data_IF_886897993688
#
_entry.id   IF_886897993688
#
_cell.length_a   1.000
_cell.length_b   1.000
_cell.length_c   1.000
_cell.angle_alpha   90.00
_cell.angle_beta   90.00
_cell.angle_gamma   90.00
#
_symmetry.space_group_name_H-M   'P 1'
#
loop_
_entity.id
_entity.type
_entity.pdbx_description
1 polymer ?
#
# COMPACT_ATOMS: atom_id res chain seq x y z
N UNK A 1 29.28 -4.66 -0.31
CA UNK A 1 29.03 -4.08 1.20
C UNK A 1 27.84 -5.07 1.99
N UNK A 2 28.28 -6.17 2.56
CA UNK A 2 27.32 -7.40 3.12
C UNK A 2 27.14 -6.86 4.40
N UNK A 3 25.96 -6.37 4.35
CA UNK A 3 24.81 -6.25 5.80
C UNK A 3 24.46 -7.62 6.70
N UNK A 4 25.43 -7.86 7.44
CA UNK A 4 24.84 -8.93 8.94
C UNK A 4 23.75 -8.48 9.17
N UNK A 5 22.40 -9.07 8.73
CA UNK A 5 21.41 -8.30 9.72
C UNK A 5 21.48 -9.83 11.17
N UNK A 6 21.27 -8.79 12.18
CA UNK A 6 21.50 -9.66 13.58
C UNK A 6 20.43 -9.99 13.65
N UNK A 7 20.76 -11.13 14.91
CA UNK A 7 19.65 -12.39 14.99
C UNK A 7 18.88 -12.03 15.78
N UNK A 8 17.71 -11.44 15.52
CA UNK A 8 16.33 -11.44 16.04
C UNK A 8 15.09 -11.78 14.62
N UNK A 9 14.64 -12.98 14.55
CA UNK A 9 13.80 -13.52 14.18
C UNK A 9 12.87 -12.32 13.35
N UNK A 10 12.58 -12.08 12.37
CA UNK A 10 11.38 -11.50 11.71
C UNK A 10 10.49 -12.46 11.20
N UNK A 11 9.50 -13.17 11.46
CA UNK A 11 8.41 -13.58 10.41
C UNK A 11 7.80 -13.24 9.36
N UNK A 12 8.44 -13.11 8.74
CA UNK A 12 7.43 -12.74 7.06
C UNK A 12 6.48 -13.50 6.84
N UNK A 13 5.40 -13.79 6.81
CA UNK A 13 4.62 -14.38 6.63
C UNK A 13 3.49 -14.03 5.08
N UNK A 14 4.22 -14.54 4.16
CA UNK A 14 3.74 -14.57 2.65
C UNK A 14 2.54 -15.45 2.64
N UNK A 15 1.60 -14.89 2.41
CA UNK A 15 0.34 -15.59 2.13
C UNK A 15 -0.03 -15.65 0.66
N UNK A 16 0.73 -15.39 0.28
CA UNK A 16 0.74 -15.83 -1.33
C UNK A 16 1.51 -17.62 -1.60
N UNK A 17 1.21 -18.27 -2.50
CA UNK A 17 1.68 -19.23 -2.93
C UNK A 17 2.74 -19.42 -3.95
N UNK A 18 4.09 -19.62 -2.74
CA UNK A 18 5.12 -20.11 -3.34
C UNK A 18 6.48 -19.66 -2.68
N UNK A 19 7.07 -20.56 -1.70
CA UNK A 19 7.61 -21.24 -1.04
C UNK A 19 7.99 -20.35 0.29
N UNK A 20 7.31 -21.38 1.07
CA UNK A 20 8.34 -21.32 2.74
C UNK A 20 8.95 -22.64 2.29
N UNK A 21 10.53 -22.98 2.59
CA UNK A 21 10.94 -23.93 3.19
C UNK A 21 10.80 -24.47 4.51
N UNK A 22 10.28 -24.71 4.89
CA UNK A 22 9.60 -25.84 6.44
C UNK A 22 9.18 -27.03 6.08
N UNK A 23 9.73 -28.24 5.96
CA UNK A 23 9.46 -29.33 5.37
C UNK A 23 9.26 -29.99 6.98
N UNK A 24 8.18 -29.89 7.60
CA UNK A 24 7.26 -30.87 8.57
C UNK A 24 6.51 -31.58 7.56
N UNK A 25 6.76 -32.93 8.14
CA UNK A 25 6.28 -34.13 7.86
C UNK A 25 4.91 -34.26 8.10
N UNK A 26 3.58 -33.71 7.51
CA UNK A 26 2.47 -33.43 7.83
C UNK A 26 2.18 -35.06 7.74
N UNK A 27 1.35 -35.58 8.94
CA UNK A 27 0.77 -36.81 9.13
C UNK A 27 -0.15 -37.09 7.65
N UNK A 28 -0.53 -38.24 7.15
CA UNK A 28 -1.18 -38.37 6.22
C UNK A 28 -2.61 -38.92 7.04
N UNK A 29 -3.53 -38.09 6.65
CA UNK A 29 -4.83 -38.12 6.74
C UNK A 29 -5.93 -37.91 5.69
N UNK A 30 -6.73 -39.31 5.60
CA UNK A 30 -7.44 -39.13 3.85
C UNK A 30 -8.26 -38.56 3.53
N UNK A 31 -7.89 -37.91 2.47
CA UNK A 31 -9.19 -36.95 1.65
C UNK A 31 -10.35 -36.54 2.30
N UNK A 32 -10.27 -34.90 2.02
CA UNK A 32 -11.42 -34.18 2.31
C UNK A 32 -10.93 -33.24 1.71
N UNK A 33 -11.93 -32.55 0.67
CA UNK A 33 -12.24 -31.76 -0.10
C UNK A 33 -12.44 -31.02 0.60
N UNK A 34 -11.53 -30.29 1.54
CA UNK A 34 -11.81 -28.60 1.94
C UNK A 34 -11.36 -27.73 0.98
N UNK A 35 -12.52 -26.73 0.69
CA UNK A 35 -12.10 -25.55 -0.46
C UNK A 35 -11.43 -25.06 0.02
N UNK A 36 -10.20 -24.24 -0.03
CA UNK A 36 -8.95 -24.04 0.63
C UNK A 36 -9.54 -22.42 1.20
N UNK A 37 -10.47 -21.87 0.80
CA UNK A 37 -11.40 -20.52 0.64
C UNK A 37 -12.51 -20.77 2.03
N UNK A 38 -12.77 -21.40 2.74
CA UNK A 38 -12.96 -21.40 3.93
C UNK A 38 -12.14 -19.93 5.06
N UNK A 39 -13.05 -18.90 4.97
CA UNK A 39 -12.42 -17.96 5.93
C UNK A 39 -11.66 -18.54 7.86
N UNK A 40 -10.50 -18.65 7.55
CA UNK A 40 -9.78 -18.87 8.42
C UNK A 40 -8.68 -20.25 8.94
N UNK A 41 -9.03 -20.85 7.67
CA UNK A 41 -8.05 -22.29 7.43
C UNK A 41 -6.81 -21.89 7.45
N UNK A 42 -6.15 -20.92 6.57
CA UNK A 42 -4.72 -20.18 6.82
C UNK A 42 -4.15 -19.80 8.15
N UNK A 43 -4.91 -18.92 8.56
CA UNK A 43 -4.96 -18.44 9.97
C UNK A 43 -4.56 -19.87 11.13
N UNK A 44 -5.79 -20.77 11.01
CA UNK A 44 -5.66 -21.77 11.83
C UNK A 44 -4.27 -22.70 11.69
N UNK A 45 -4.06 -22.68 10.72
CA UNK A 45 -2.70 -24.00 10.07
C UNK A 45 -1.64 -23.45 9.96
N UNK A 46 -1.18 -21.91 10.04
CA UNK A 46 0.35 -20.90 9.64
C UNK A 46 0.12 -20.27 10.90
N UNK A 47 -0.93 -19.14 11.57
CA UNK A 47 -0.66 -18.31 12.10
C UNK A 47 -1.02 -19.18 13.70
N UNK A 48 -2.18 -19.42 14.15
CA UNK A 48 -2.49 -20.22 15.39
C UNK A 48 -1.40 -20.55 15.87
N UNK A 49 -0.75 -21.81 15.52
CA UNK A 49 0.75 -22.35 16.18
C UNK A 49 1.66 -22.21 16.76
N UNK A 50 2.06 -20.58 16.02
CA UNK A 50 2.85 -19.75 16.44
C UNK A 50 2.65 -19.08 18.08
N UNK A 51 1.42 -18.62 18.01
CA UNK A 51 1.06 -17.78 18.87
C UNK A 51 1.41 -17.89 20.09
N UNK A 52 1.77 -18.76 20.73
CA UNK A 52 2.54 -18.67 22.26
C UNK A 52 3.80 -18.65 21.71
N UNK A 53 4.25 -18.07 20.83
CA UNK A 53 6.35 -17.11 20.77
C UNK A 53 5.81 -16.03 20.74
N UNK A 54 6.74 -15.69 21.38
CA UNK A 54 7.35 -13.82 21.41
C UNK A 54 7.55 -13.51 20.50
N UNK A 55 7.14 -12.74 19.99
CA UNK A 55 7.42 -11.43 18.67
C UNK A 55 7.61 -10.38 18.83
N UNK A 56 8.94 -9.32 18.05
CA UNK A 56 8.93 -8.53 18.22
C UNK A 56 7.93 -7.53 17.31
N UNK A 57 7.74 -8.35 15.82
CA UNK A 57 6.53 -7.58 14.87
C UNK A 57 6.15 -8.75 13.67
N UNK A 58 5.39 -8.28 13.09
CA UNK A 58 5.39 -9.11 11.99
C UNK A 58 5.33 -8.07 10.68
N UNK A 59 5.71 -9.10 10.00
CA UNK A 59 5.44 -8.12 8.42
C UNK A 59 4.33 -9.29 7.12
N UNK A 60 3.75 -8.35 6.73
CA UNK A 60 2.86 -8.42 5.38
C UNK A 60 2.55 -8.59 4.53
N UNK A 61 2.73 -9.78 3.26
CA UNK A 61 2.40 -8.90 2.14
C UNK A 61 1.12 -9.84 1.26
N UNK A 62 0.05 -9.43 1.25
CA UNK A 62 -1.22 -10.09 0.74
C UNK A 62 -2.02 -9.00 0.39
N UNK A 63 -2.94 -8.85 -0.82
CA UNK A 63 -3.75 -8.58 -0.98
C UNK A 63 -4.74 -8.25 -2.49
N UNK A 64 -4.13 -9.13 -2.85
CA UNK A 64 -4.09 -9.04 -4.68
C UNK A 64 -5.10 -9.40 -5.23
N UNK A 65 -5.83 -10.81 -4.64
CA UNK A 65 -7.18 -11.38 -4.53
C UNK A 65 -8.12 -10.57 -4.20
N UNK A 66 -7.98 -9.49 -3.08
CA UNK A 66 -8.95 -8.74 -2.64
C UNK A 66 -9.51 -7.37 -3.83
N UNK A 67 -8.85 -7.65 -4.69
CA UNK A 67 -8.99 -6.23 -6.08
C UNK A 67 -10.22 -6.63 -6.93
N UNK A 68 -10.25 -8.16 -6.63
CA UNK A 68 -11.91 -8.70 -7.00
C UNK A 68 -12.65 -9.19 -6.02
N UNK A 69 -12.49 -9.21 -4.69
CA UNK A 69 -13.57 -9.93 -3.77
C UNK A 69 -13.16 -8.88 -2.48
N UNK A 70 -14.29 -8.94 -2.17
CA UNK A 70 -14.50 -7.79 -0.65
C UNK A 70 -13.60 -6.52 -1.05
N UNK A 71 -13.31 -6.22 -2.04
CA UNK A 71 -12.76 -4.75 -1.99
C UNK A 71 -13.15 -3.90 -1.03
N UNK A 72 -14.73 -3.59 -1.22
CA UNK A 72 -14.96 -2.63 -0.16
C UNK A 72 -14.95 -2.20 1.11
N UNK A 73 -14.79 -3.67 1.65
CA UNK A 73 -15.14 -4.09 2.84
C UNK A 73 -13.21 -4.26 3.86
N UNK A 74 -12.14 -3.91 2.82
CA UNK A 74 -10.50 -4.22 2.91
C UNK A 74 -10.46 -2.55 3.91
N UNK A 75 -10.62 -2.03 3.60
CA UNK A 75 -10.55 -1.02 4.70
C UNK A 75 -10.87 -0.96 6.29
N UNK A 76 -12.17 -1.75 6.55
CA UNK A 76 -11.95 -2.47 8.05
C UNK A 76 -11.71 -3.24 8.10
N UNK A 77 -11.56 -4.71 7.29
CA UNK A 77 -11.06 -5.78 7.45
C UNK A 77 -9.73 -5.81 8.09
N UNK A 78 -8.48 -4.88 6.79
CA UNK A 78 -7.25 -5.35 7.25
C UNK A 78 -6.76 -4.51 8.29
N UNK A 79 -7.50 -3.22 9.16
CA UNK A 79 -7.25 -3.01 10.04
C UNK A 79 -7.40 -3.36 11.28
N UNK A 80 -8.45 -3.96 11.39
CA UNK A 80 -9.29 -5.27 11.98
C UNK A 80 -8.04 -6.44 12.42
N UNK A 81 -7.64 -6.90 10.78
CA UNK A 81 -6.73 -8.53 11.47
C UNK A 81 -5.56 -7.76 12.12
N UNK A 82 -5.07 -6.78 11.69
CA UNK A 82 -3.80 -6.38 13.06
C UNK A 82 -4.09 -6.24 14.26
N UNK A 83 -5.69 -5.71 14.21
CA UNK A 83 -5.70 -5.53 15.58
C UNK A 83 -6.01 -7.22 16.07
N UNK A 84 -6.42 -7.57 15.78
CA UNK A 84 -6.87 -9.17 16.32
C UNK A 84 -5.38 -10.14 16.29
N UNK A 85 -4.45 -9.92 15.29
CA UNK A 85 -3.21 -10.64 15.51
C UNK A 85 -2.49 -10.01 16.97
N UNK A 86 -2.57 -8.54 17.20
CA UNK A 86 -2.05 -7.76 18.31
C UNK A 86 -2.79 -8.50 19.61
N UNK A 87 -4.10 -8.75 19.52
CA UNK A 87 -4.94 -9.49 20.27
C UNK A 87 -3.91 -10.93 20.69
N UNK A 88 -4.46 -11.30 19.74
CA UNK A 88 -4.16 -13.19 19.86
C UNK A 88 -2.69 -13.56 20.27
N UNK A 89 -1.39 -12.80 19.80
CA UNK A 89 -0.09 -12.42 19.94
C UNK A 89 0.17 -12.46 21.63
N UNK A 90 -0.93 -11.31 22.16
CA UNK A 90 -0.11 -10.73 23.48
C UNK A 90 -1.10 -11.86 24.82
N UNK A 91 -2.77 -12.34 24.27
CA UNK A 91 -2.72 -13.24 25.35
C UNK A 91 -2.50 -14.36 24.92
N UNK A 92 -2.16 -14.93 24.26
CA UNK A 92 -1.43 -16.38 24.11
C UNK A 92 0.29 -16.42 24.24
N UNK A 93 0.93 -15.79 24.22
CA UNK A 93 1.95 -15.73 24.74
C UNK A 93 2.26 -14.80 26.14
N UNK A 94 1.18 -15.27 27.16
CA UNK A 94 1.17 -14.75 28.13
C UNK A 94 1.57 -13.39 28.86
N UNK A 95 1.19 -12.71 27.97
CA UNK A 95 1.73 -10.78 27.75
C UNK A 95 3.15 -10.73 27.28
N UNK A 96 3.76 -11.76 27.34
CA UNK A 96 5.33 -11.03 26.59
C UNK A 96 5.26 -10.75 25.23
N UNK A 97 4.39 -10.62 24.05
CA UNK A 97 4.48 -10.12 23.19
C UNK A 97 3.86 -8.65 23.30
N UNK A 98 4.26 -7.59 23.33
CA UNK A 98 4.06 -6.31 23.49
C UNK A 98 2.22 -6.27 22.55
N UNK A 99 1.43 -5.91 23.18
CA UNK A 99 -0.27 -5.46 23.10
C UNK A 99 -0.27 -4.53 21.48
N UNK A 100 0.97 -3.75 21.21
CA UNK A 100 1.06 -2.99 20.05
C UNK A 100 2.17 -2.98 18.94
N UNK A 101 2.75 -4.18 18.83
CA UNK A 101 3.50 -4.55 18.43
C UNK A 101 3.68 -4.14 17.03
N UNK A 102 5.19 -4.15 16.61
CA UNK A 102 5.05 -2.83 14.85
C UNK A 102 4.91 -4.18 14.23
N UNK A 103 3.77 -3.20 13.10
CA UNK A 103 3.29 -4.31 11.77
C UNK A 103 3.57 -3.56 10.86
N UNK A 104 4.68 -4.17 9.78
CA UNK A 104 5.03 -3.83 8.26
C UNK A 104 4.03 -4.51 7.60
N UNK A 105 3.50 -3.75 6.42
CA UNK A 105 2.80 -4.61 5.13
C UNK A 105 3.58 -3.97 4.01
N UNK A 106 3.41 -4.28 3.00
CA UNK A 106 3.49 -3.92 1.74
C UNK A 106 2.40 -3.50 0.60
N UNK A 107 2.13 -2.20 0.31
CA UNK A 107 1.22 -2.00 -0.43
C UNK A 107 1.72 -2.78 -1.77
N UNK A 108 -0.36 -3.52 -2.28
CA UNK A 108 0.12 -3.90 -2.84
C UNK A 108 0.72 -3.32 -4.81
N UNK A 109 1.40 -4.48 -5.46
CA UNK A 109 1.83 -4.07 -6.94
C UNK A 109 0.62 -4.61 -7.91
N UNK A 110 1.13 -4.37 -9.31
CA UNK A 110 0.05 -4.94 -9.94
C UNK A 110 0.96 -5.66 -11.39
N UNK A 111 0.17 -6.73 -11.75
CA UNK A 111 0.45 -8.09 -13.01
C UNK A 111 -0.21 -7.35 -14.30
N UNK A 112 -1.24 -6.24 -13.84
CA UNK A 112 -2.11 -5.74 -14.95
C UNK A 112 -1.75 -4.16 -15.79
N UNK A 113 -1.29 -4.29 -16.71
CA UNK A 113 -0.67 -3.11 -17.19
C UNK A 113 -2.01 -2.64 -18.20
N UNK A 114 -2.16 -3.23 -18.59
CA UNK A 114 -3.91 -3.13 -19.49
C UNK A 114 -4.95 -3.16 -19.29
N UNK A 115 -5.20 -2.66 -17.91
CA UNK A 115 -6.53 -2.51 -17.20
C UNK A 115 -7.20 -1.53 -17.04
N UNK A 116 -8.03 -1.21 -17.29
CA UNK A 116 -9.31 0.27 -16.91
C UNK A 116 -10.09 -0.04 -15.68
N UNK A 117 -9.61 -1.32 -14.81
CA UNK A 117 -10.14 -1.52 -13.47
C UNK A 117 -9.11 -0.51 -12.71
N UNK A 118 -10.18 -0.67 -11.15
CA UNK A 118 -9.70 0.75 -10.41
C UNK A 118 -9.27 -0.69 -9.22
N UNK A 119 -9.78 -1.94 -9.52
CA UNK A 119 -8.83 -3.59 -8.67
C UNK A 119 -8.02 -3.18 -7.59
N UNK A 120 -6.95 -2.99 -7.78
CA UNK A 120 -5.76 -2.35 -6.95
C UNK A 120 -5.68 -1.54 -6.51
N UNK A 121 -5.95 0.03 -6.75
CA UNK A 121 -5.73 1.35 -6.27
C UNK A 121 -6.68 1.59 -5.36
N UNK A 122 -7.91 0.89 -5.22
CA UNK A 122 -8.54 0.89 -4.08
C UNK A 122 -8.14 0.14 -2.99
N UNK A 123 -7.61 -1.29 -3.08
CA UNK A 123 -6.89 -2.05 -2.25
C UNK A 123 -5.55 -1.25 -1.95
N UNK A 124 -4.99 -0.59 -2.09
CA UNK A 124 -3.82 -0.01 -1.92
C UNK A 124 -3.99 1.65 -0.95
N UNK A 125 -5.13 1.80 -1.32
CA UNK A 125 -6.08 2.65 -0.09
C UNK A 125 -6.40 2.01 0.69
N UNK A 126 -7.65 1.46 0.59
CA UNK A 126 -7.61 0.76 1.77
C UNK A 126 -7.03 -0.19 2.96
N UNK A 127 -6.02 -0.76 2.37
CA UNK A 127 -4.76 -1.17 3.10
C UNK A 127 -3.96 -0.30 4.10
N UNK A 128 -4.25 1.22 3.84
CA UNK A 128 -3.94 2.23 4.66
C UNK A 128 -5.30 2.79 5.39
N UNK A 129 -6.48 2.08 5.97
CA UNK A 129 -7.44 2.37 6.15
C UNK A 129 -7.48 3.69 5.77
N UNK A 130 -8.06 3.69 4.41
CA UNK A 130 -8.46 5.11 3.41
C UNK A 130 -7.65 6.46 4.02
N UNK A 131 -6.29 6.29 4.71
CA UNK A 131 -5.39 7.71 4.56
C UNK A 131 -4.60 7.72 3.90
N UNK A 132 -4.08 6.55 2.99
CA UNK A 132 -3.35 6.88 1.97
C UNK A 132 -0.94 6.89 2.83
N UNK A 133 -1.55 6.31 3.63
CA UNK A 133 0.05 6.55 4.84
C UNK A 133 -0.32 5.82 5.91
N UNK A 134 0.84 4.91 6.49
CA UNK A 134 0.99 4.10 7.61
C UNK A 134 2.44 4.64 8.51
N UNK A 135 2.47 4.92 9.48
CA UNK A 135 1.72 4.76 10.38
C UNK A 135 0.53 6.04 10.68
N UNK A 136 -0.65 5.75 11.03
CA UNK A 136 -1.92 7.19 10.64
C UNK A 136 -2.83 6.46 12.00
N UNK A 137 -3.93 7.35 12.20
CA UNK A 137 -4.85 7.26 13.45
C UNK A 137 -5.17 6.17 13.46
N UNK A 138 -5.80 5.16 12.64
CA UNK A 138 -6.73 4.27 12.72
C UNK A 138 -5.42 3.15 13.16
N UNK A 139 -4.03 2.58 12.53
CA UNK A 139 -3.08 1.91 12.33
C UNK A 139 -2.12 2.51 13.12
N UNK A 140 -2.15 2.83 14.30
CA UNK A 140 -0.30 2.71 15.29
C UNK A 140 0.47 1.83 15.25
N UNK A 141 1.87 2.51 15.54
CA UNK A 141 2.79 1.47 15.16
C UNK A 141 2.96 0.29 14.16
N UNK A 142 2.26 0.89 12.72
CA UNK A 142 2.69 0.64 11.95
C UNK A 142 3.89 1.03 11.04
N UNK A 143 4.10 0.20 9.63
CA UNK A 143 4.94 0.85 8.56
C UNK A 143 4.83 0.28 7.00
N UNK A 144 4.76 0.93 6.22
CA UNK A 144 4.44 0.28 5.22
C UNK A 144 5.43 0.64 3.70
N UNK A 145 5.91 -0.41 3.01
CA UNK A 145 6.29 -0.15 1.68
C UNK A 145 5.63 0.02 0.67
N UNK A 146 5.84 0.71 0.13
CA UNK A 146 5.11 1.69 -1.51
C UNK A 146 5.67 0.91 -2.44
N UNK A 147 5.09 -0.30 -3.23
CA UNK A 147 5.40 -1.21 -4.26
C UNK A 147 4.96 -0.95 -5.22
N UNK A 148 3.81 -0.04 -5.55
CA UNK A 148 2.84 -0.23 -6.89
C UNK A 148 4.28 0.54 -8.04
N UNK A 149 5.28 0.78 -8.19
CA UNK A 149 6.01 1.22 -8.96
C UNK A 149 7.46 0.11 -9.25
N UNK A 150 7.06 -1.11 -8.75
CA UNK A 150 7.77 -2.05 -8.62
C UNK A 150 7.46 -3.74 -9.67
N UNK A 151 5.83 -2.60 -10.44
CA UNK A 151 5.25 -3.61 -11.33
C UNK A 151 6.33 -4.81 -12.16
N UNK A 152 5.47 -5.80 -12.44
CA UNK A 152 6.73 -6.53 -13.82
C UNK A 152 5.57 -7.07 -15.20
N UNK A 153 6.08 -6.49 -15.61
CA UNK A 153 5.13 -7.14 -17.32
C UNK A 153 5.87 -8.35 -17.32
N UNK A 154 7.45 -8.62 -17.49
CA UNK A 154 7.69 -9.48 -18.40
C UNK A 154 8.79 -10.63 -17.63
N UNK A 155 8.22 -10.70 -16.61
CA UNK A 155 8.99 -11.97 -16.05
C UNK A 155 8.90 -12.93 -16.79
N UNK A 156 9.90 -14.13 -17.36
CA UNK A 156 9.84 -14.97 -18.21
C UNK A 156 8.85 -16.24 -17.95
N UNK A 157 8.52 -16.26 -16.47
CA UNK A 157 7.61 -16.89 -16.32
C UNK A 157 6.07 -16.74 -16.21
N UNK A 158 5.67 -15.57 -17.38
CA UNK A 158 4.87 -15.01 -17.33
C UNK A 158 3.80 -15.13 -18.66
N UNK A 159 3.94 -16.52 -19.21
CA UNK A 159 2.81 -16.41 -20.88
C UNK A 159 2.32 -17.29 -20.21
N UNK A 160 2.66 -18.41 -19.41
CA UNK A 160 1.27 -19.18 -18.73
C UNK A 160 1.41 -19.68 -17.43
N UNK A 161 1.43 -18.34 -16.82
CA UNK A 161 1.08 -18.50 -14.73
C UNK A 161 1.09 -17.46 -14.64
N UNK A 162 -0.19 -16.42 -14.68
CA UNK A 162 -0.14 -15.01 -13.65
C UNK A 162 0.68 -14.63 -12.49
N UNK A 163 1.74 -13.96 -12.48
CA UNK A 163 3.00 -14.06 -11.74
C UNK A 163 2.05 -13.02 -10.68
N UNK A 164 1.77 -13.31 -9.61
CA UNK A 164 1.53 -12.02 -8.38
C UNK A 164 2.66 -11.99 -7.76
N UNK A 165 3.79 -11.97 -8.39
CA UNK A 165 4.96 -12.19 -7.28
C UNK A 165 5.83 -10.81 -8.65
N UNK A 166 6.25 -9.73 -7.32
CA UNK A 166 6.98 -8.74 -7.85
C UNK A 166 8.82 -9.57 -7.87
N UNK A 167 9.16 -9.40 -9.12
CA UNK A 167 11.04 -9.59 -9.32
C UNK A 167 11.84 -8.94 -8.24
N UNK A 168 11.06 -7.70 -7.85
CA UNK A 168 11.97 -6.74 -7.23
C UNK A 168 12.01 -6.51 -5.78
N UNK A 169 11.75 -7.94 -4.84
CA UNK A 169 11.95 -8.07 -4.04
C UNK A 169 12.81 -7.67 -3.12
N UNK A 170 14.26 -7.54 -3.50
CA UNK A 170 14.71 -6.63 -2.51
C UNK A 170 14.77 -5.44 -2.91
N UNK A 171 14.08 -4.68 -3.55
CA UNK A 171 13.65 -2.95 -3.33
C UNK A 171 12.20 -3.18 -2.16
N UNK A 172 11.50 -3.52 -2.39
CA UNK A 172 10.55 -4.26 -1.32
C UNK A 172 11.11 -4.33 0.09
N UNK A 173 12.00 -5.65 0.21
CA UNK A 173 12.72 -5.62 1.57
C UNK A 173 12.99 -3.96 1.78
N UNK A 174 14.57 -3.56 0.87
CA UNK A 174 14.72 -2.22 1.55
C UNK A 174 13.72 -1.47 1.84
N UNK A 175 12.83 -0.96 1.35
CA UNK A 175 11.77 0.04 1.75
C UNK A 175 11.28 -0.80 3.22
N UNK A 176 10.81 -1.58 3.32
CA UNK A 176 10.39 -2.26 4.61
C UNK A 176 11.31 -1.83 5.71
N UNK A 177 12.49 -2.16 5.32
CA UNK A 177 13.56 -2.50 6.45
C UNK A 177 13.92 -0.77 6.82
N UNK A 178 13.67 0.47 6.42
CA UNK A 178 13.29 1.51 6.44
C UNK A 178 12.12 1.51 7.75
N UNK A 179 11.29 1.19 7.15
CA UNK A 179 10.10 1.24 8.03
C UNK A 179 10.02 1.08 9.55
N UNK A 180 10.67 -0.78 9.45
CA UNK A 180 11.46 -1.33 11.03
C UNK A 180 12.07 -0.44 11.26
N UNK A 181 13.24 0.09 10.77
CA UNK A 181 14.07 0.52 11.62
C UNK A 181 13.64 1.89 12.26
N UNK A 182 12.75 3.14 12.08
CA UNK A 182 12.25 3.47 12.03
C UNK A 182 11.18 3.42 13.27
N UNK A 183 10.36 2.67 13.26
CA UNK A 183 8.68 2.37 13.82
C UNK A 183 9.36 1.43 14.94
N UNK A 184 10.12 0.23 14.44
CA UNK A 184 10.18 -0.84 15.13
C UNK A 184 10.87 -1.03 16.07
N UNK A 185 12.34 -0.20 15.81
CA UNK A 185 13.62 -0.53 16.52
C UNK A 185 13.42 1.08 17.06
N UNK A 186 12.87 2.33 16.38
CA UNK A 186 12.91 3.68 17.24
C UNK A 186 14.60 4.47 16.65
N UNK A 187 14.81 3.94 15.56
CA UNK A 187 16.24 5.07 14.76
C UNK A 187 16.00 6.21 14.24
N UNK A 188 16.41 6.85 14.83
CA UNK A 188 16.33 8.09 14.25
C UNK A 188 16.77 8.68 13.20
N UNK A 189 16.54 9.78 12.10
CA UNK A 189 16.60 10.20 11.23
C UNK A 189 16.57 9.51 10.30
N UNK A 190 16.06 7.90 10.12
CA UNK A 190 15.45 7.32 9.30
C UNK A 190 14.45 7.37 8.68
N UNK A 191 14.45 8.37 7.49
CA UNK A 191 12.99 8.14 5.73
C UNK A 191 12.76 7.23 6.02
N UNK A 192 11.70 6.63 5.88
CA UNK A 192 10.84 5.13 5.31
C UNK A 192 9.07 5.84 5.14
N UNK A 193 8.91 7.16 4.76
CA UNK A 193 7.63 7.14 3.93
C UNK A 193 7.95 8.16 2.91
N UNK A 194 6.77 7.71 1.87
CA UNK A 194 7.03 8.52 0.81
C UNK A 194 6.32 9.84 0.89
N UNK A 195 6.90 10.91 0.11
CA UNK A 195 6.02 11.93 0.09
C UNK A 195 4.53 12.00 -0.28
N UNK A 196 3.91 12.86 0.65
CA UNK A 196 2.15 12.52 1.04
C UNK A 196 1.98 14.16 0.73
N UNK A 197 0.93 14.44 0.34
CA UNK A 197 0.22 15.97 0.09
C UNK A 197 0.05 16.09 1.76
N UNK A 198 0.10 17.28 2.28
CA UNK A 198 -0.04 18.15 3.58
C UNK A 198 -1.01 19.20 3.05
N UNK A 199 -0.80 19.77 1.91
CA UNK A 199 -1.95 20.49 1.68
C UNK A 199 -2.34 20.66 -0.02
N UNK A 200 -3.60 20.79 -0.82
CA UNK A 200 -3.49 21.22 -1.46
C UNK A 200 -4.73 22.57 -1.52
N UNK A 201 -4.15 23.23 -3.03
CA UNK A 201 -4.99 25.14 -2.84
C UNK A 201 -5.29 24.70 -4.64
N UNK A 202 -6.45 24.81 -4.37
CA UNK A 202 -7.62 25.09 -6.03
C UNK A 202 -7.23 26.32 -6.53
N UNK A 203 -6.42 26.36 -7.73
CA UNK A 203 -6.47 28.06 -8.12
C UNK A 203 -7.74 27.78 -9.57
N UNK A 204 -7.89 28.68 -10.22
CA UNK A 204 -8.77 28.52 -11.94
C UNK A 204 -7.95 28.43 -12.75
N UNK A 205 -6.44 28.39 -12.85
CA UNK A 205 -5.44 27.49 -14.22
C UNK A 205 -4.85 26.21 -13.52
N UNK A 206 -4.34 25.95 -12.35
CA UNK A 206 -4.38 25.11 -11.41
C UNK A 206 -4.28 24.50 -10.10
N UNK A 207 -3.84 23.30 -9.75
CA UNK A 207 -4.12 22.83 -8.21
C UNK A 207 -2.65 22.65 -7.81
N UNK A 208 -2.04 23.32 -6.65
CA UNK A 208 -0.74 23.21 -6.32
C UNK A 208 -1.40 21.97 -5.14
N UNK A 209 -0.14 21.07 -5.21
CA UNK A 209 -0.38 20.22 -4.05
C UNK A 209 1.23 20.59 -3.25
N UNK A 210 1.41 20.75 -2.22
CA UNK A 210 2.10 21.12 -0.89
C UNK A 210 2.47 19.69 -0.50
N UNK A 211 3.78 18.87 -0.38
CA UNK A 211 4.26 18.24 0.21
C UNK A 211 4.70 18.00 1.80
N UNK A 212 4.47 17.32 2.56
CA UNK A 212 5.42 17.11 3.85
C UNK A 212 6.86 16.95 3.54
N UNK A 213 7.20 16.61 2.64
CA UNK A 213 9.16 16.76 2.31
C UNK A 213 9.16 16.81 1.18
N UNK A 214 10.31 17.20 0.76
CA UNK A 214 11.04 17.60 -0.36
C UNK A 214 10.92 16.29 -1.40
N UNK A 215 10.31 16.83 -2.36
CA UNK A 215 10.08 15.80 -3.79
C UNK A 215 11.25 15.85 -5.07
N UNK A 216 11.36 14.86 -5.28
CA UNK A 216 12.04 14.96 -6.49
C UNK A 216 10.83 14.15 -7.82
N UNK A 217 10.88 14.98 -8.83
CA UNK A 217 9.31 15.17 -9.69
C UNK A 217 9.76 14.82 -11.16
N UNK A 218 8.91 14.21 -12.10
CA UNK A 218 9.29 14.02 -13.71
C UNK A 218 7.95 14.33 -13.95
N UNK A 219 8.29 14.96 -15.26
CA UNK A 219 6.94 15.15 -16.12
C UNK A 219 5.82 14.09 -16.51
N UNK A 220 4.58 14.12 -15.91
CA UNK A 220 3.64 12.96 -16.77
C UNK A 220 2.57 13.85 -16.62
N UNK A 221 1.87 13.42 -18.09
CA UNK A 221 0.36 13.79 -18.12
C UNK A 221 -1.06 13.17 -17.56
N UNK A 222 -0.79 12.16 -16.83
CA UNK A 222 -1.71 11.30 -16.80
C UNK A 222 -2.14 10.68 -15.41
N UNK A 223 -0.46 10.77 -14.74
CA UNK A 223 -0.90 9.93 -13.62
C UNK A 223 -1.69 10.40 -11.88
N UNK A 224 -2.16 12.20 -12.18
CA UNK A 224 -3.02 12.93 -11.06
C UNK A 224 -3.80 13.21 -12.41
N UNK A 225 -4.80 12.91 -11.83
CA UNK A 225 -6.54 12.49 -12.32
C UNK A 225 -7.37 13.88 -11.60
N UNK A 226 -8.52 14.27 -12.38
CA UNK A 226 -9.29 15.42 -11.18
C UNK A 226 -10.69 15.06 -12.00
N UNK A 227 -11.71 15.47 -10.95
CA UNK A 227 -12.81 15.21 -11.04
C UNK A 227 -13.94 16.47 -10.53
N UNK A 228 -14.64 17.01 -11.68
CA UNK A 228 -15.28 18.16 -11.68
C UNK A 228 -16.22 17.80 -11.45
N UNK A 229 -17.52 18.21 -10.43
CA UNK A 229 -18.94 18.71 -10.00
C UNK A 229 -19.51 20.24 -9.83
N UNK A 230 -20.55 20.22 -10.55
CA UNK A 230 -21.01 21.62 -10.87
C UNK A 230 -21.78 21.72 -9.24
N UNK A 231 -22.72 20.72 -8.97
CA UNK A 231 -23.57 20.22 -7.73
C UNK A 231 -22.56 20.81 -6.58
N UNK A 232 -21.18 20.63 -6.45
CA UNK A 232 -20.37 20.41 -5.33
C UNK A 232 -20.84 19.30 -4.36
N UNK A 233 -20.68 18.13 -4.84
CA UNK A 233 -20.95 16.78 -4.51
C UNK A 233 -19.28 16.38 -4.48
N UNK A 234 -18.68 15.62 -3.35
CA UNK A 234 -17.27 14.52 -3.37
C UNK A 234 -17.52 13.82 -4.94
N UNK A 235 -16.23 13.78 -5.53
CA UNK A 235 -16.27 12.63 -6.04
C UNK A 235 -15.92 11.12 -5.92
N UNK A 236 -16.56 9.93 -6.74
CA UNK A 236 -16.76 8.76 -6.33
C UNK A 236 -16.03 7.91 -7.17
N UNK A 237 -16.30 6.69 -7.10
CA UNK A 237 -16.04 5.87 -7.93
C UNK A 237 -16.87 5.54 -9.15
N UNK A 238 -17.92 6.48 -9.71
CA UNK A 238 -18.76 6.62 -10.88
C UNK A 238 -18.53 7.83 -11.21
N UNK A 239 -17.97 8.66 -10.81
CA UNK A 239 -16.90 9.96 -11.46
C UNK A 239 -16.70 9.87 -12.48
N UNK A 240 -17.08 11.07 -13.18
CA UNK A 240 -16.02 10.68 -14.35
C UNK A 240 -14.08 11.60 -14.23
N UNK A 241 -13.05 10.66 -13.94
CA UNK A 241 -11.92 11.36 -13.70
C UNK A 241 -11.36 11.42 -14.67
N UNK A 242 -10.60 12.60 -15.05
CA UNK A 242 -10.17 13.02 -16.20
C UNK A 242 -8.52 13.28 -15.87
N UNK A 243 -7.21 12.80 -16.72
CA UNK A 243 -6.13 13.64 -16.78
C UNK A 243 -5.82 14.98 -16.05
N UNK A 244 -4.59 15.36 -15.69
CA UNK A 244 -4.47 16.72 -14.77
C UNK A 244 -3.19 16.27 -15.14
N UNK A 245 -2.28 16.87 -16.33
CA UNK A 245 -0.71 17.21 -15.97
C UNK A 245 -0.30 18.14 -15.51
N UNK A 246 0.88 17.24 -14.91
CA UNK A 246 1.77 18.32 -14.35
C UNK A 246 2.25 19.02 -14.99
N UNK A 247 2.61 20.37 -14.61
CA UNK A 247 2.93 21.93 -15.01
C UNK A 247 3.91 22.40 -14.99
N UNK A 248 4.14 22.29 -13.53
CA UNK A 248 5.94 23.08 -12.74
C UNK A 248 5.99 22.49 -11.19
N UNK A 249 6.85 22.22 -10.74
CA UNK A 249 7.54 21.87 -9.83
C UNK A 249 7.99 22.72 -8.98
N UNK A 250 8.46 22.02 -7.51
CA UNK A 250 9.28 23.14 -7.04
C UNK A 250 9.84 21.95 -5.61
N UNK A 251 10.96 22.07 -4.57
CA UNK A 251 11.13 21.50 -3.74
C UNK A 251 10.63 20.84 -3.01
N UNK A 252 9.55 20.91 -2.75
CA UNK A 252 7.97 20.54 -2.08
C UNK A 252 6.63 20.51 -2.78
N UNK A 253 6.11 21.52 -3.76
CA UNK A 253 4.91 21.68 -4.76
C UNK A 253 5.05 21.16 -6.02
N UNK A 254 3.72 20.16 -6.09
CA UNK A 254 3.51 20.65 -7.93
C UNK A 254 2.39 20.94 -8.16
N UNK A 255 2.70 22.04 -9.36
CA UNK A 255 1.27 22.28 -10.03
C UNK A 255 0.93 21.41 -11.10
N UNK A 256 -0.72 20.89 -10.80
CA UNK A 256 -1.24 20.28 -11.74
C UNK A 256 -2.06 21.35 -12.68
N UNK A 257 -2.28 21.04 -13.85
CA UNK A 257 -3.96 21.60 -14.70
C UNK A 257 -4.90 21.47 -14.02
N UNK A 258 -5.94 22.44 -14.00
CA UNK A 258 -7.21 22.10 -13.90
C UNK A 258 -8.35 22.10 -15.14
N UNK A 259 -7.58 22.50 -16.44
CA UNK A 259 -8.30 22.82 -17.66
C UNK A 259 -9.27 22.27 -17.87
N UNK A 260 -9.21 21.02 -17.54
CA UNK A 260 -10.64 20.48 -17.99
C UNK A 260 -11.71 20.36 -16.80
N UNK A 261 -12.03 21.19 -16.00
CA UNK A 261 -13.11 21.62 -15.03
C UNK A 261 -13.23 23.23 -15.24
N UNK A 262 -14.15 23.77 -15.83
CA UNK A 262 -14.57 25.06 -15.72
C UNK A 262 -14.36 25.36 -13.84
N UNK A 263 -13.97 26.79 -14.35
CA UNK A 263 -13.72 27.51 -12.62
C UNK A 263 -14.47 27.10 -11.71
N UNK A 264 -14.03 26.52 -10.52
CA UNK A 264 -14.59 26.41 -8.92
C UNK A 264 -15.80 25.21 -9.32
N UNK A 265 -15.69 24.39 -10.38
CA UNK A 265 -15.45 23.09 -10.66
C UNK A 265 -15.16 21.81 -9.63
N UNK A 266 -13.45 22.10 -9.72
CA UNK A 266 -12.48 21.33 -9.53
C UNK A 266 -13.55 20.44 -7.66
N UNK A 267 -13.63 19.15 -7.90
CA UNK A 267 -14.06 18.77 -6.97
C UNK A 267 -13.37 17.23 -5.88
N UNK A 268 -12.63 16.73 -6.65
CA UNK A 268 -11.66 15.82 -6.51
C UNK A 268 -10.34 15.76 -7.40
N UNK A 269 -9.59 15.85 -6.47
CA UNK A 269 -8.13 15.40 -6.94
C UNK A 269 -7.39 13.61 -6.48
N UNK A 270 -7.23 13.36 -7.56
CA UNK A 270 -6.50 12.03 -7.22
C UNK A 270 -4.81 11.59 -7.82
N UNK A 271 -4.37 10.76 -7.24
CA UNK A 271 -2.92 10.85 -7.52
C UNK A 271 -2.45 8.46 -7.63
N UNK A 272 -1.97 8.46 -8.80
CA UNK A 272 -1.56 7.02 -8.46
C UNK A 272 -2.92 6.20 -8.80
N UNK A 273 -3.92 6.53 -9.44
CA UNK A 273 -4.94 6.21 -9.30
C UNK A 273 -5.19 5.19 -10.56
N UNK A 274 -4.53 4.06 -10.71
CA UNK A 274 -4.73 3.10 -11.90
C UNK A 274 -3.95 1.79 -11.01
N UNK A 275 -4.66 0.34 -11.97
CA UNK A 275 -3.56 -0.70 -11.53
C UNK A 275 -2.11 -0.82 -12.11
N UNK A 276 -1.99 -0.10 -12.88
CA UNK A 276 -0.42 0.24 -13.32
C UNK A 276 -0.40 2.02 -13.14
N UNK A 277 0.11 2.39 -12.47
CA UNK A 277 -0.04 3.51 -12.78
C UNK A 277 1.53 4.44 -13.08
N UNK A 278 2.95 3.33 -13.38
CA UNK A 278 3.63 4.30 -13.93
C UNK A 278 4.48 2.84 -13.87
N UNK A 279 5.61 2.83 -15.31
CA UNK A 279 6.69 1.78 -14.98
C UNK A 279 8.29 1.71 -14.15
N UNK A 280 8.48 0.30 -14.09
CA UNK A 280 9.81 0.14 -13.34
C UNK A 280 10.27 1.79 -12.64
N UNK A 281 9.98 1.80 -11.28
CA UNK A 281 10.98 2.67 -10.75
C UNK A 281 10.71 3.82 -11.62
N UNK A 282 9.40 4.54 -12.25
CA UNK A 282 9.54 5.21 -13.24
C UNK A 282 8.25 6.38 -12.57
N UNK A 283 7.61 6.24 -11.22
CA UNK A 283 6.98 6.71 -10.75
C UNK A 283 6.99 8.67 -10.92
N UNK A 284 6.16 9.53 -11.41
CA UNK A 284 6.59 10.87 -11.44
C UNK A 284 6.82 11.59 -9.45
N UNK A 285 6.83 11.21 -8.77
CA UNK A 285 6.67 12.04 -7.48
C UNK A 285 7.32 10.99 -6.41
N UNK A 286 8.60 11.03 -5.95
CA UNK A 286 9.65 10.26 -5.44
C UNK A 286 9.85 11.48 -4.20
N UNK A 287 10.75 10.96 -3.05
CA UNK A 287 11.23 11.58 -1.97
C UNK A 287 12.56 12.11 -2.56
N UNK A 288 13.02 13.06 -1.86
CA UNK A 288 14.06 13.93 -2.49
C UNK A 288 15.59 13.63 -3.15
N UNK A 289 15.50 11.56 -1.86
CA UNK A 289 17.00 11.07 -2.55
C UNK A 289 16.52 9.70 -3.70
N UNK A 290 14.84 10.24 -4.20
CA UNK A 290 14.76 9.08 -4.98
C UNK A 290 14.54 7.60 -4.77
N UNK A 291 14.04 7.42 -3.65
CA UNK A 291 14.19 6.25 -2.80
C UNK A 291 13.20 5.78 -2.82
N UNK A 292 11.92 6.28 -2.18
CA UNK A 292 10.55 6.25 -1.53
C UNK A 292 9.72 7.08 -2.64
N UNK A 293 8.78 6.36 -3.19
CA UNK A 293 7.80 6.92 -4.29
C UNK A 293 6.42 7.42 -3.54
N UNK A 294 5.94 8.25 -3.79
CA UNK A 294 4.96 9.17 -3.11
C UNK A 294 3.35 7.96 -3.07
N UNK A 295 2.89 7.32 -2.13
CA UNK A 295 1.59 6.46 -2.30
C UNK A 295 0.47 6.82 -2.91
N UNK A 296 -0.62 6.41 -3.30
CA UNK A 296 -1.35 7.14 -3.96
C UNK A 296 -2.12 7.95 -3.12
N UNK A 297 -2.83 8.39 -3.25
CA UNK A 297 -4.25 9.01 -3.12
C UNK A 297 -5.49 9.46 -3.68
N UNK A 298 -6.44 10.49 -2.36
CA UNK A 298 -7.44 10.79 -3.15
C UNK A 298 -8.05 11.64 -2.26
N UNK A 299 -8.39 12.75 -2.64
CA UNK A 299 -8.52 13.94 -2.20
C UNK A 299 -10.44 14.75 -2.41
N UNK A 300 -10.69 14.42 -1.84
CA UNK A 300 -12.46 15.45 -2.49
C UNK A 300 -12.11 16.92 -1.31
N UNK A 301 -12.71 17.74 -1.65
CA UNK A 301 -12.60 19.14 -1.71
C UNK A 301 -13.95 19.52 -1.04
N UNK A 302 -15.15 18.98 -1.29
CA UNK A 302 -16.32 18.54 -0.25
C UNK A 302 -16.40 17.32 0.44
N UNK A 303 -16.92 17.54 1.60
CA UNK A 303 -17.42 16.24 2.68
C UNK A 303 -18.59 15.50 2.21
N UNK A 304 -18.62 14.45 1.77
CA UNK A 304 -19.50 13.52 1.54
C UNK A 304 -20.76 13.92 3.13
N UNK A 305 -21.98 14.10 2.11
CA UNK A 305 -23.29 14.70 3.41
C UNK A 305 -23.64 12.83 3.39
N UNK A 306 -23.24 12.71 4.52
CA UNK A 306 -23.68 11.16 5.53
C UNK A 306 -25.15 12.01 5.99
#
# INVERSE_FOLDING_TARGET
MHLKISSHLWYLISVGLCYFLFRFPMPYTPSMYLSVWTNSLLWNAMIHPLLNMTIKGAIWYQGEANTDYNQKKYSCSFPSMIDDWRMAFHQSSGGQTAPDFPFGFVQVSTYRKASLSEGFPNIRWHQTADYGFAPNLRMKNTFMAVAMDLGDEMSPFGRMMQCMHPKWYQDVAYRLSLGARAVAYGEEGVSFQGPFPSRVLVNDQYINVTYDQRVSVTQSKDIFQICCSVVKVPCDTLSLWVPAPIMQWGLSAIQVSSNYCSLNHVAGLRYAWRDWPCDFKACPVYSADGVLPAPPFTLNRWPDKR
#
